data_IF_756296357214
#
_entry.id   IF_756296357214
#
_cell.length_a   1.000
_cell.length_b   1.000
_cell.length_c   1.000
_cell.angle_alpha   90.00
_cell.angle_beta   90.00
_cell.angle_gamma   90.00
#
_symmetry.space_group_name_H-M   'P 1'
#
loop_
_entity.id
_entity.type
_entity.pdbx_description
1 polymer ?
#
# COMPACT_ATOMS: atom_id res chain seq x y z
N UNK A 1 -19.66 -19.41 -22.55
CA UNK A 1 -19.68 -18.52 -22.48
C UNK A 1 -18.37 -18.17 -21.78
N UNK A 2 -17.24 -17.23 -22.37
CA UNK A 2 -16.55 -16.47 -21.36
C UNK A 2 -17.10 -15.43 -20.57
N UNK A 3 -16.86 -15.80 -19.17
CA UNK A 3 -16.69 -14.90 -17.86
C UNK A 3 -16.55 -13.90 -17.80
N UNK A 4 -17.48 -12.51 -18.23
CA UNK A 4 -17.64 -10.97 -18.38
C UNK A 4 -16.68 -10.56 -17.13
N UNK A 5 -15.08 -9.95 -17.30
CA UNK A 5 -14.40 -9.43 -16.22
C UNK A 5 -15.00 -8.44 -15.09
N UNK A 6 -15.22 -9.05 -14.04
CA UNK A 6 -15.87 -8.07 -12.79
C UNK A 6 -14.85 -7.25 -12.14
N UNK A 7 -14.71 -6.02 -11.49
CA UNK A 7 -14.52 -5.20 -10.20
C UNK A 7 -14.41 -6.09 -9.14
N UNK A 8 -13.51 -6.44 -8.91
CA UNK A 8 -13.26 -6.64 -7.12
C UNK A 8 -12.66 -5.31 -6.33
N UNK A 9 -13.75 -4.78 -5.53
CA UNK A 9 -12.84 -4.08 -4.38
C UNK A 9 -12.81 -5.00 -3.12
N UNK A 10 -11.33 -5.04 -2.82
CA UNK A 10 -11.06 -5.97 -1.90
C UNK A 10 -10.16 -4.73 -0.61
N UNK A 11 -11.43 -4.77 0.28
CA UNK A 11 -10.24 -3.59 1.82
C UNK A 11 -9.03 -5.08 2.33
N UNK A 12 -8.09 -4.40 2.33
CA UNK A 12 -6.96 -5.24 3.25
C UNK A 12 -6.49 -4.15 4.33
N UNK A 13 -7.61 -3.64 5.02
CA UNK A 13 -7.21 -2.72 6.12
C UNK A 13 -8.07 -1.54 6.28
N UNK A 14 -8.14 -0.95 7.01
CA UNK A 14 -8.86 0.36 7.53
C UNK A 14 -10.45 0.28 7.15
N UNK A 15 -10.88 -0.72 6.76
CA UNK A 15 -12.67 -0.99 7.41
C UNK A 15 -12.69 -1.59 8.18
N UNK A 16 -13.99 -1.08 9.19
CA UNK A 16 -14.21 -1.19 10.26
C UNK A 16 -12.99 -1.06 11.68
N UNK A 17 -11.87 0.10 11.11
CA UNK A 17 -10.57 -0.07 12.34
C UNK A 17 -10.39 1.94 11.85
N UNK A 18 -9.43 2.01 12.33
CA UNK A 18 -9.25 3.56 12.20
C UNK A 18 -7.70 3.12 12.41
N UNK A 19 -7.08 3.51 10.74
CA UNK A 19 -5.32 2.87 10.66
C UNK A 19 -5.54 2.40 9.44
N UNK A 20 -4.13 1.76 9.09
CA UNK A 20 -4.16 0.54 7.85
C UNK A 20 -5.10 0.68 6.70
N UNK A 21 -5.28 1.69 6.73
CA UNK A 21 -5.79 2.29 5.04
C UNK A 21 -5.02 1.25 3.88
N UNK A 22 -5.51 0.14 3.23
CA UNK A 22 -5.26 0.05 1.97
C UNK A 22 -6.43 -1.03 1.41
N UNK A 23 -6.94 -0.51 0.12
CA UNK A 23 -7.75 -1.38 -0.64
C UNK A 23 -7.10 -1.99 -2.21
N UNK A 24 -7.41 -2.92 -2.38
CA UNK A 24 -7.13 -3.87 -3.28
C UNK A 24 -8.37 -3.69 -4.63
N UNK A 25 -8.06 -3.11 -5.63
CA UNK A 25 -8.93 -3.23 -6.64
C UNK A 25 -8.52 -4.02 -7.86
N UNK A 26 -8.92 -5.20 -8.38
CA UNK A 26 -8.86 -6.30 -9.18
C UNK A 26 -9.98 -6.45 -10.50
N UNK A 27 -9.26 -6.10 -11.58
CA UNK A 27 -10.19 -6.11 -12.58
C UNK A 27 -9.17 -7.08 -13.73
N UNK A 28 -10.04 -8.37 -13.75
CA UNK A 28 -9.14 -9.46 -15.01
C UNK A 28 -8.28 -9.84 -14.17
N UNK A 29 -6.68 -9.91 -14.82
CA UNK A 29 -5.12 -10.19 -13.84
C UNK A 29 -4.59 -9.09 -13.63
N UNK A 30 -5.27 -7.68 -13.15
CA UNK A 30 -4.82 -6.47 -13.07
C UNK A 30 -5.34 -6.04 -11.65
N UNK A 31 -4.02 -5.86 -10.80
CA UNK A 31 -4.35 -4.90 -9.32
C UNK A 31 -3.90 -4.00 -9.07
N UNK A 32 -4.48 -2.76 -8.76
CA UNK A 32 -4.10 -1.44 -8.22
C UNK A 32 -4.42 -1.35 -7.45
N UNK A 33 -3.67 -0.97 -6.46
CA UNK A 33 -3.64 -0.84 -4.73
C UNK A 33 -3.88 0.82 -4.44
N UNK A 34 -4.71 1.36 -3.69
CA UNK A 34 -4.90 2.28 -2.98
C UNK A 34 -4.65 2.37 -1.83
N UNK A 35 -3.35 3.28 -1.40
CA UNK A 35 -2.97 3.65 0.00
C UNK A 35 -2.43 1.84 0.71
N UNK A 36 -1.16 2.23 1.50
CA UNK A 36 -0.81 1.04 2.31
C UNK A 36 0.09 1.69 3.24
N UNK A 37 -1.03 1.77 4.25
CA UNK A 37 -0.63 2.57 5.80
C UNK A 37 -0.44 1.50 6.84
N UNK A 38 -0.35 2.13 8.13
CA UNK A 38 -0.42 1.52 9.51
C UNK A 38 -1.10 1.92 9.99
N UNK A 39 -0.93 1.09 11.35
CA UNK A 39 -1.82 1.75 12.46
C UNK A 39 -1.46 1.76 13.66
N UNK A 40 -1.01 2.67 14.59
CA UNK A 40 -0.89 2.75 16.01
C UNK A 40 -0.92 1.79 16.79
N UNK A 41 -0.49 0.76 17.79
CA UNK A 41 -1.49 0.14 18.77
C UNK A 41 -2.43 0.62 19.79
N UNK A 42 -3.31 -0.52 19.93
CA UNK A 42 -3.98 0.40 20.98
C UNK A 42 -3.03 -0.27 22.55
N UNK A 43 -3.99 0.28 23.48
CA UNK A 43 -3.32 0.53 25.07
C UNK A 43 -2.78 -1.14 25.30
N UNK A 44 -3.49 -1.84 25.07
CA UNK A 44 -3.27 -3.28 25.15
C UNK A 44 -2.52 -4.17 24.92
N UNK A 45 -1.88 -3.50 23.40
CA UNK A 45 -0.90 -3.98 22.71
C UNK A 45 0.21 -3.93 23.24
N UNK A 46 0.71 -4.33 24.67
CA UNK A 46 2.20 -4.14 25.16
C UNK A 46 3.75 -4.90 24.14
N UNK A 47 4.16 -3.94 24.09
CA UNK A 47 5.61 -4.32 23.25
C UNK A 47 5.65 -4.05 21.51
N UNK A 48 4.14 -3.97 21.14
CA UNK A 48 3.81 -3.83 19.95
C UNK A 48 4.06 -2.27 19.64
N UNK A 49 5.02 -2.19 18.57
CA UNK A 49 5.36 -0.62 17.95
C UNK A 49 4.17 0.03 16.99
N UNK A 50 4.26 -1.21 15.80
CA UNK A 50 3.07 -1.05 14.42
C UNK A 50 2.44 -1.98 14.22
N UNK A 51 0.98 -1.90 14.04
CA UNK A 51 0.38 -3.02 13.23
C UNK A 51 -0.04 -2.47 11.68
N UNK A 52 0.50 -3.23 10.70
CA UNK A 52 0.24 -3.14 9.34
C UNK A 52 -0.65 -4.68 8.85
N UNK A 53 -0.70 -4.11 7.77
CA UNK A 53 -2.04 -4.83 7.21
C UNK A 53 -1.42 -6.42 6.19
N UNK A 54 -2.56 -7.28 6.31
CA UNK A 54 -2.05 -8.83 5.56
C UNK A 54 -2.25 -8.72 4.48
N UNK A 55 -1.26 -8.55 3.43
CA UNK A 55 -0.41 -8.04 1.90
C UNK A 55 -0.71 -9.93 1.49
N UNK A 56 -1.06 -10.74 2.57
CA UNK A 56 -0.86 -12.35 1.92
C UNK A 56 -1.52 -12.30 0.13
N UNK A 57 -2.67 -11.81 0.13
CA UNK A 57 -2.93 -11.56 -1.06
C UNK A 57 -2.99 -10.84 -2.41
N UNK A 58 -2.15 -10.01 -1.98
CA UNK A 58 -0.99 -9.04 -2.95
C UNK A 58 0.16 -10.22 -3.53
N UNK A 59 0.73 -10.75 -2.03
CA UNK A 59 1.97 -11.75 -2.69
C UNK A 59 1.76 -12.71 -3.55
N UNK A 60 0.56 -13.62 -3.18
CA UNK A 60 0.45 -14.49 -4.45
C UNK A 60 0.20 -14.22 -5.66
N UNK A 61 -0.06 -12.79 -5.83
CA UNK A 61 -0.33 -12.03 -7.06
C UNK A 61 1.03 -11.00 -7.33
N UNK A 62 1.77 -10.91 -7.06
CA UNK A 62 2.69 -9.95 -7.09
C UNK A 62 3.00 -9.75 -8.58
N UNK A 63 2.70 -10.17 -9.71
CA UNK A 63 3.06 -9.77 -10.89
C UNK A 63 1.62 -9.55 -11.45
N UNK A 64 0.85 -9.22 -10.93
CA UNK A 64 -1.03 -8.89 -11.49
C UNK A 64 -0.65 -7.85 -10.91
N UNK A 65 0.17 -6.95 -9.77
CA UNK A 65 -0.16 -5.72 -8.86
C UNK A 65 0.88 -4.38 -9.78
N UNK A 66 0.07 -3.53 -10.78
CA UNK A 66 0.41 -2.47 -11.63
C UNK A 66 1.16 -1.30 -10.89
N UNK A 67 0.73 -1.31 -9.54
CA UNK A 67 1.02 -0.30 -8.52
C UNK A 67 0.33 0.57 -7.49
N UNK A 68 1.35 1.22 -6.76
CA UNK A 68 0.31 1.44 -5.29
C UNK A 68 -0.50 3.11 -6.06
N UNK A 69 -0.67 3.30 -5.88
CA UNK A 69 -1.90 4.94 -5.75
C UNK A 69 -2.32 5.28 -4.28
N UNK A 70 -1.09 6.46 -4.66
CA UNK A 70 -1.25 7.19 -2.63
C UNK A 70 -1.73 8.37 -2.93
N UNK A 71 -3.24 8.13 -1.74
CA UNK A 71 -3.85 9.82 -1.83
C UNK A 71 -3.62 10.89 -1.02
N UNK A 72 -2.23 10.25 0.26
CA UNK A 72 -2.12 11.39 0.81
C UNK A 72 -0.54 11.18 1.45
N UNK A 73 0.05 12.11 2.25
CA UNK A 73 1.12 11.24 2.82
C UNK A 73 0.79 11.15 4.73
N UNK A 74 -0.42 10.67 4.82
CA UNK A 74 -0.37 10.28 6.45
C UNK A 74 0.17 8.86 6.60
N UNK A 75 0.52 8.49 7.91
CA UNK A 75 1.08 7.36 8.25
C UNK A 75 -0.05 6.14 8.31
N UNK A 76 -1.22 6.56 8.40
CA UNK A 76 -2.25 5.65 8.10
C UNK A 76 -2.85 5.08 6.73
N UNK A 77 -1.96 6.10 5.80
CA UNK A 77 -2.08 5.93 4.95
C UNK A 77 -0.50 5.49 3.58
N UNK A 78 0.00 5.62 4.29
CA UNK A 78 1.45 5.48 3.60
C UNK A 78 3.08 4.27 4.23
N UNK A 79 2.32 4.58 5.60
CA UNK A 79 3.31 4.12 6.48
C UNK A 79 4.03 2.55 6.38
N UNK A 80 3.03 1.82 5.85
CA UNK A 80 3.46 0.31 5.74
C UNK A 80 4.39 -0.17 4.78
N UNK A 81 4.33 0.71 3.21
CA UNK A 81 5.12 0.89 2.13
C UNK A 81 6.49 0.27 2.61
N UNK A 82 7.08 0.71 3.33
CA UNK A 82 8.53 -0.03 3.54
C UNK A 82 8.89 -1.61 3.92
N UNK A 83 7.44 -2.16 4.57
CA UNK A 83 7.24 -3.27 5.15
C UNK A 83 7.09 -4.24 4.15
N UNK A 84 6.36 -3.64 3.60
CA UNK A 84 5.62 -4.52 2.09
C UNK A 84 6.36 -4.43 0.73
N UNK A 85 6.69 -3.47 0.52
CA UNK A 85 7.26 -3.02 -0.78
C UNK A 85 8.61 -4.41 -0.87
N UNK A 86 9.52 -4.92 -0.12
CA UNK A 86 10.22 -5.85 -0.37
C UNK A 86 9.28 -7.87 -0.72
N UNK A 87 8.64 -7.46 -0.52
CA UNK A 87 7.44 -8.53 -0.14
C UNK A 87 6.50 -8.18 -1.95
N UNK A 88 6.00 -7.33 -2.02
CA UNK A 88 5.42 -6.65 -3.10
C UNK A 88 6.28 -5.60 -4.27
N UNK A 89 7.32 -5.72 -5.06
CA UNK A 89 7.71 -4.41 -5.60
C UNK A 89 6.51 -4.40 -6.93
N UNK A 90 6.30 -2.99 -6.84
CA UNK A 90 5.04 -2.30 -8.10
C UNK A 90 5.72 -1.05 -8.08
N UNK A 91 5.15 0.40 -9.11
CA UNK A 91 5.79 1.70 -8.88
C UNK A 91 4.48 2.00 -8.24
N UNK A 92 5.07 3.23 -7.35
CA UNK A 92 4.09 3.79 -6.40
C UNK A 92 4.10 5.24 -7.39
N UNK A 93 2.60 5.49 -7.11
CA UNK A 93 2.22 7.07 -7.62
C UNK A 93 1.54 7.30 -6.41
N UNK A 94 1.85 9.16 -6.80
CA UNK A 94 1.20 10.26 -5.63
C UNK A 94 1.74 11.35 -5.71
N UNK A 95 1.19 12.19 -5.21
CA UNK A 95 1.11 14.11 -5.36
C UNK A 95 2.82 13.94 -4.99
N UNK A 96 3.31 15.30 -5.45
CA UNK A 96 4.50 15.85 -4.98
C UNK A 96 5.18 15.37 -3.32
N UNK A 97 4.07 16.18 -2.72
CA UNK A 97 3.97 16.35 -1.21
C UNK A 97 4.01 14.63 -0.59
N UNK A 98 3.10 13.57 -1.42
CA UNK A 98 3.20 12.59 -0.46
C UNK A 98 4.19 11.79 -1.08
N UNK A 99 4.52 12.02 -2.31
CA UNK A 99 6.51 11.27 -2.60
C UNK A 99 7.53 11.51 -2.17
N UNK A 100 7.52 13.24 -1.57
CA UNK A 100 8.31 13.70 -0.56
C UNK A 100 8.46 13.15 0.64
N UNK A 101 7.56 12.78 1.34
CA UNK A 101 7.21 11.91 2.70
C UNK A 101 7.90 10.54 2.68
N UNK A 102 7.18 9.52 1.46
CA UNK A 102 7.93 8.47 0.84
C UNK A 102 9.02 8.23 1.06
N UNK A 103 9.56 9.01 0.50
CA UNK A 103 11.16 8.90 -0.08
C UNK A 103 12.23 8.82 1.21
N UNK A 104 11.59 9.83 2.06
CA UNK A 104 12.28 9.81 3.46
C UNK A 104 12.14 8.84 3.92
N UNK A 105 10.82 8.39 4.25
CA UNK A 105 10.77 7.12 4.62
C UNK A 105 11.44 5.75 4.50
N UNK A 106 11.41 5.49 3.14
CA UNK A 106 12.22 4.54 2.02
C UNK A 106 13.73 4.73 2.24
N UNK A 107 14.19 6.00 2.58
CA UNK A 107 15.47 6.41 2.96
C UNK A 107 16.14 5.73 4.65
N UNK A 108 15.30 5.92 5.32
CA UNK A 108 15.54 5.11 6.46
C UNK A 108 16.01 3.74 6.36
N UNK A 109 14.35 3.41 5.63
CA UNK A 109 14.82 2.24 5.83
C UNK A 109 15.70 1.16 4.66
N UNK A 110 16.48 2.09 3.90
CA UNK A 110 17.62 1.57 2.21
C UNK A 110 17.09 0.87 1.88
N UNK A 111 15.71 1.76 1.09
CA UNK A 111 14.46 1.20 -0.08
C UNK A 111 14.97 1.97 -0.93
N UNK A 112 15.22 3.36 -1.05
CA UNK A 112 14.96 4.39 -1.85
C UNK A 112 15.28 4.15 -3.28
N UNK A 113 16.53 3.59 -3.41
CA UNK A 113 16.81 3.12 -4.75
C UNK A 113 16.24 1.98 -5.37
N UNK A 114 15.25 0.98 -4.68
CA UNK A 114 15.21 0.22 -5.21
C UNK A 114 13.08 0.33 -6.10
N UNK A 115 12.53 1.79 -5.33
CA UNK A 115 11.40 2.13 -5.51
C UNK A 115 10.78 2.58 -6.84
N UNK A 116 10.18 2.19 -7.68
CA UNK A 116 9.84 3.55 -9.08
C UNK A 116 8.91 4.27 -8.36
N UNK A 117 9.42 5.73 -8.00
CA UNK A 117 8.12 6.76 -7.57
C UNK A 117 8.02 7.68 -8.47
N UNK A 118 6.44 7.76 -8.85
CA UNK A 118 5.51 8.24 -10.14
C UNK A 118 4.88 9.43 -9.70
N UNK A 119 5.39 10.96 -10.05
CA UNK A 119 5.07 11.99 -9.86
C UNK A 119 3.51 11.89 -10.19
N UNK A 120 2.29 12.31 -9.88
CA UNK A 120 0.74 12.55 -10.52
C UNK A 120 1.18 13.89 -10.03
N UNK A 121 0.99 14.66 -11.63
CA UNK A 121 0.13 16.16 -11.40
C UNK A 121 -1.10 16.13 -11.58
N UNK A 122 -2.03 16.96 -10.52
CA UNK A 122 -3.63 17.31 -10.41
C UNK A 122 -3.19 18.58 -11.46
#
# INVERSE_FOLDING_TARGET
>A
MAKQPRLRAIPLGGLGEIGRNMMALEYDENIVVIDAGLMFPEEEMLGVDLVLPDVTYLQERKEKVLGFLLTHGHEDHVGALPYILPKVSAPIYGSRLTLGFIKNRLKEHKLVEQVDLREIKA
#
